data_IF_003304677916
#
_entry.id   IF_003304677916
#
_cell.length_a   1.000
_cell.length_b   1.000
_cell.length_c   1.000
_cell.angle_alpha   90.00
_cell.angle_beta   90.00
_cell.angle_gamma   90.00
#
_symmetry.space_group_name_H-M   'P 1'
#
loop_
_entity.id
_entity.type
_entity.pdbx_description
1 polymer ?
#
# COMPACT_ATOMS: atom_id res chain seq x y z
N UNK A 1 9.21 35.00 -2.13
CA UNK A 1 10.34 34.80 -1.41
C UNK A 1 10.30 36.40 -0.46
N UNK A 2 9.40 37.30 -1.14
CA UNK A 2 9.12 38.91 0.06
C UNK A 2 8.56 38.59 1.24
N UNK A 3 7.72 37.49 1.76
CA UNK A 3 7.27 36.90 2.82
C UNK A 3 8.58 36.55 4.14
N UNK A 4 9.85 36.19 3.29
CA UNK A 4 10.37 35.35 4.59
C UNK A 4 10.05 33.87 4.36
N UNK A 5 9.41 33.14 3.81
CA UNK A 5 8.87 31.65 3.71
C UNK A 5 10.52 30.77 3.71
N UNK A 6 10.08 29.90 4.69
CA UNK A 6 11.00 28.93 4.60
C UNK A 6 11.02 28.30 3.61
N UNK A 7 10.09 27.50 3.22
CA UNK A 7 9.61 26.40 2.23
C UNK A 7 8.41 27.00 1.37
N UNK A 8 8.09 26.79 -0.13
CA UNK A 8 7.52 27.22 -1.06
C UNK A 8 7.05 25.97 -1.36
N UNK A 9 5.88 25.48 -1.34
CA UNK A 9 5.25 23.95 -1.99
C UNK A 9 4.10 24.21 -2.84
N UNK A 10 4.14 24.08 -4.00
CA UNK A 10 3.14 24.23 -5.16
C UNK A 10 2.98 23.18 -6.11
N UNK A 11 1.32 23.15 -6.55
CA UNK A 11 1.08 21.97 -6.90
C UNK A 11 1.16 22.69 -8.29
N UNK A 12 1.58 21.68 -9.26
CA UNK A 12 1.66 21.86 -10.68
C UNK A 12 0.36 21.18 -10.98
N UNK A 13 0.08 21.25 -12.20
CA UNK A 13 -1.33 20.84 -13.17
C UNK A 13 -1.28 20.22 -14.43
N UNK A 14 -0.21 20.35 -15.39
CA UNK A 14 0.80 20.58 -16.37
C UNK A 14 2.43 20.62 -16.34
N UNK A 15 3.21 19.66 -17.30
CA UNK A 15 4.28 19.91 -17.15
C UNK A 15 4.70 21.69 -17.72
N UNK A 16 3.91 22.10 -18.55
CA UNK A 16 4.43 23.58 -18.59
C UNK A 16 3.93 24.38 -17.45
N UNK A 17 2.74 23.88 -16.70
CA UNK A 17 3.22 24.66 -15.25
C UNK A 17 4.01 24.51 -13.93
N UNK A 18 4.56 23.03 -14.30
CA UNK A 18 5.59 22.88 -13.52
C UNK A 18 7.19 23.17 -13.90
N UNK A 19 7.18 23.82 -14.98
CA UNK A 19 8.66 24.66 -15.34
C UNK A 19 8.57 25.80 -15.02
N UNK A 20 7.32 26.54 -15.82
CA UNK A 20 7.16 27.77 -14.40
C UNK A 20 7.28 27.98 -12.66
N UNK A 21 6.50 26.99 -12.54
CA UNK A 21 7.08 26.82 -10.65
C UNK A 21 8.08 27.30 -10.52
N UNK A 22 9.01 25.99 -11.07
CA UNK A 22 10.48 25.69 -11.29
C UNK A 22 11.12 27.18 -11.40
N UNK A 23 10.47 27.81 -12.79
CA UNK A 23 12.00 29.02 -12.97
C UNK A 23 11.23 29.98 -11.88
N UNK A 24 10.02 30.38 -11.13
CA UNK A 24 10.26 31.11 -9.94
C UNK A 24 10.59 30.48 -8.65
N UNK A 25 11.31 29.53 -8.65
CA UNK A 25 12.24 28.80 -7.55
C UNK A 25 11.07 28.34 -6.26
N UNK A 26 10.14 27.91 -6.83
CA UNK A 26 9.54 26.67 -5.72
C UNK A 26 10.27 25.75 -5.72
N UNK A 27 10.69 25.62 -4.20
CA UNK A 27 11.45 24.61 -3.60
C UNK A 27 10.39 23.44 -3.73
N UNK A 28 9.59 23.11 -3.60
CA UNK A 28 8.78 21.46 -4.25
C UNK A 28 7.50 21.51 -4.54
N UNK A 29 7.36 21.11 -5.56
CA UNK A 29 6.12 20.76 -6.62
C UNK A 29 5.27 19.09 -6.32
N UNK A 30 4.55 19.71 -6.39
CA UNK A 30 3.52 17.93 -5.98
C UNK A 30 2.59 17.82 -7.10
N UNK A 31 2.48 16.44 -7.31
CA UNK A 31 1.55 16.07 -8.63
C UNK A 31 0.14 15.72 -7.48
N UNK A 32 -0.80 15.85 -7.18
CA UNK A 32 -1.41 14.99 -6.74
C UNK A 32 -2.59 14.02 -7.46
N UNK A 33 -2.59 14.32 -8.27
CA UNK A 33 -3.50 13.88 -9.64
C UNK A 33 -3.07 12.79 -10.29
N UNK A 34 -1.49 13.02 -10.69
CA UNK A 34 -0.68 11.69 -10.85
C UNK A 34 -0.54 10.81 -10.05
N UNK A 35 0.10 11.16 -8.94
CA UNK A 35 -0.02 10.57 -7.66
C UNK A 35 -1.40 9.61 -7.06
N UNK A 36 -2.14 9.98 -7.17
CA UNK A 36 -3.74 9.30 -6.83
C UNK A 36 -4.19 8.45 -8.11
N UNK A 37 -3.76 8.96 -9.44
CA UNK A 37 -3.99 8.37 -10.43
C UNK A 37 -3.15 6.64 -10.71
N UNK A 38 -2.05 6.92 -10.47
CA UNK A 38 -0.99 6.05 -10.40
C UNK A 38 -1.48 4.87 -9.25
N UNK A 39 -1.70 5.49 -7.86
CA UNK A 39 -2.40 4.26 -7.03
C UNK A 39 -3.91 3.94 -7.65
N UNK A 40 -4.45 4.46 -7.96
CA UNK A 40 -5.81 3.48 -8.46
C UNK A 40 -5.78 2.81 -9.71
N UNK A 41 -5.03 3.02 -10.94
CA UNK A 41 -4.24 2.36 -11.44
C UNK A 41 -3.58 1.05 -11.09
N UNK A 42 -2.78 1.06 -9.95
CA UNK A 42 -2.20 -0.36 -9.62
C UNK A 42 -3.36 -1.38 -8.95
N UNK A 43 -4.25 -0.74 -7.95
CA UNK A 43 -5.78 -1.23 -7.09
C UNK A 43 -6.15 -1.73 -8.53
N UNK A 44 -6.53 -0.76 -9.73
CA UNK A 44 -7.65 -1.80 -11.06
C UNK A 44 -6.71 -3.10 -11.66
N UNK A 45 -5.60 -2.73 -11.53
CA UNK A 45 -4.77 -3.60 -12.40
C UNK A 45 -4.52 -5.02 -11.78
N UNK A 46 -3.94 -4.77 -10.36
CA UNK A 46 -4.13 -6.01 -9.77
C UNK A 46 -4.89 -6.30 -8.62
N UNK A 47 -5.80 -7.65 -9.19
CA UNK A 47 -6.89 -7.66 -8.54
C UNK A 47 -6.18 -8.09 -6.83
N UNK A 48 -6.84 -8.05 -5.75
CA UNK A 48 -6.57 -8.24 -4.37
C UNK A 48 -5.79 -7.44 -3.63
N UNK A 49 -5.32 -6.41 -4.13
CA UNK A 49 -4.25 -4.93 -3.99
C UNK A 49 -5.19 -4.18 -3.63
N UNK A 50 -5.38 -3.81 -2.47
CA UNK A 50 -6.09 -2.95 -1.30
C UNK A 50 -5.45 -1.94 -1.33
N UNK A 51 -4.34 -1.16 -1.48
CA UNK A 51 -3.03 -0.23 -1.82
C UNK A 51 -1.74 -0.55 -1.44
N UNK A 52 -0.89 0.53 -2.64
CA UNK A 52 -0.04 0.22 -2.69
C UNK A 52 1.02 1.70 -2.57
N UNK A 53 2.14 1.44 -2.13
CA UNK A 53 3.34 2.58 -1.34
C UNK A 53 4.64 2.78 -2.29
N UNK A 54 4.95 2.72 -3.52
CA UNK A 54 5.98 3.01 -4.00
C UNK A 54 7.42 3.58 -3.06
N UNK A 55 8.18 2.75 -3.25
CA UNK A 55 9.80 3.57 -2.61
C UNK A 55 10.31 3.62 -3.61
N UNK A 56 10.33 2.87 -4.59
CA UNK A 56 11.23 3.21 -6.01
C UNK A 56 10.48 2.54 -7.14
N UNK A 57 10.77 2.86 -8.62
CA UNK A 57 10.85 2.20 -10.02
C UNK A 57 10.47 0.41 -9.83
N UNK A 58 11.46 -0.21 -8.87
CA UNK A 58 11.15 -1.44 -8.85
C UNK A 58 10.64 -2.15 -7.29
N UNK A 59 10.88 -1.33 -6.48
CA UNK A 59 10.53 -2.07 -5.11
C UNK A 59 9.48 -1.26 -4.07
N UNK A 60 8.05 -1.71 -3.75
CA UNK A 60 7.16 -1.25 -3.31
C UNK A 60 6.25 -1.82 -2.00
N UNK A 61 5.51 -1.18 -1.13
CA UNK A 61 5.04 -2.13 -0.41
C UNK A 61 3.30 -1.93 -0.49
N UNK A 62 2.21 -2.83 -0.45
CA UNK A 62 1.35 -3.33 -0.36
C UNK A 62 0.65 -4.00 0.57
N UNK A 63 -0.69 -3.64 0.38
CA UNK A 63 -1.79 -4.29 1.23
C UNK A 63 -2.48 -4.50 0.52
N UNK A 64 -2.62 -6.28 1.02
CA UNK A 64 -3.46 -7.49 -0.08
C UNK A 64 -4.18 -7.90 0.61
N UNK A 65 -5.08 -8.60 0.10
CA UNK A 65 -5.90 -9.71 0.49
C UNK A 65 -5.09 -10.71 1.52
N UNK A 66 -5.57 -11.71 2.41
CA UNK A 66 -4.96 -12.64 2.55
C UNK A 66 -5.42 -13.79 1.11
N UNK A 67 -5.07 -14.42 0.76
CA UNK A 67 -5.20 -15.69 0.13
C UNK A 67 -5.92 -16.63 0.84
N UNK A 68 -7.03 -17.04 0.68
CA UNK A 68 -7.86 -18.31 1.31
C UNK A 68 -6.94 -19.25 1.23
N UNK A 69 -5.82 -20.18 0.95
CA UNK A 69 -5.19 -20.99 1.25
C UNK A 69 -4.16 -20.85 2.42
N UNK A 70 -3.88 -19.79 2.85
CA UNK A 70 -3.21 -19.12 4.19
C UNK A 70 -3.74 -19.01 5.24
N UNK A 71 -5.22 -18.74 5.34
CA UNK A 71 -6.11 -18.55 6.27
C UNK A 71 -5.90 -20.13 7.28
N UNK A 72 -5.75 -19.89 8.04
CA UNK A 72 -5.38 -20.96 9.76
C UNK A 72 -3.33 -21.18 10.03
N UNK A 73 -3.08 -20.50 9.25
CA UNK A 73 -1.42 -20.60 9.01
C UNK A 73 -0.51 -19.93 9.02
N UNK A 74 0.54 -19.46 9.96
CA UNK A 74 1.40 -19.05 10.61
C UNK A 74 2.28 -18.59 9.21
N UNK A 75 2.93 -17.01 10.03
CA UNK A 75 3.96 -16.26 8.75
C UNK A 75 4.70 -17.36 8.86
N UNK A 76 5.35 -18.06 9.39
CA UNK A 76 6.15 -19.30 9.55
C UNK A 76 6.17 -20.54 8.26
N UNK A 77 5.17 -20.58 8.49
CA UNK A 77 4.11 -21.92 7.45
C UNK A 77 3.99 -21.45 6.02
N UNK A 78 3.89 -20.36 5.99
CA UNK A 78 3.60 -19.41 4.15
C UNK A 78 5.06 -19.28 3.75
N UNK A 79 6.18 -18.98 4.41
CA UNK A 79 7.53 -18.63 3.74
C UNK A 79 7.75 -17.77 2.93
N UNK A 80 6.31 -16.41 2.65
CA UNK A 80 6.79 -15.61 1.67
C UNK A 80 7.85 -15.26 1.06
N UNK A 81 9.20 -15.28 2.62
CA UNK A 81 10.23 -15.12 2.20
C UNK A 81 11.22 -15.92 0.97
N UNK A 82 10.97 -16.98 0.93
CA UNK A 82 12.01 -18.02 0.62
C UNK A 82 11.31 -18.27 -0.69
N UNK A 83 9.72 -18.17 -1.06
CA UNK A 83 9.10 -18.53 -1.79
C UNK A 83 8.82 -17.52 -3.10
N UNK A 84 8.49 -16.49 -2.19
CA UNK A 84 8.38 -15.14 -3.09
C UNK A 84 9.24 -13.47 -3.18
N UNK A 85 10.01 -13.87 -2.06
CA UNK A 85 11.02 -13.27 -1.63
C UNK A 85 10.67 -12.35 -1.65
N UNK A 86 9.24 -12.01 -0.89
CA UNK A 86 8.91 -11.19 -0.27
C UNK A 86 8.68 -10.78 1.68
N UNK A 87 8.47 -10.16 2.02
CA UNK A 87 8.96 -9.49 3.59
C UNK A 87 6.94 -9.16 4.05
N UNK A 88 7.03 -9.90 5.08
CA UNK A 88 6.11 -9.32 5.71
C UNK A 88 6.26 -8.16 7.03
N UNK A 89 5.21 -7.22 6.76
CA UNK A 89 5.82 -6.24 7.42
C UNK A 89 4.92 -6.37 8.48
N UNK A 90 3.64 -6.47 8.40
CA UNK A 90 2.47 -6.43 9.34
C UNK A 90 1.17 -7.58 8.63
N UNK A 91 0.39 -7.89 9.79
CA UNK A 91 -1.00 -7.77 9.09
C UNK A 91 -2.08 -6.91 9.69
N UNK A 92 -3.16 -6.35 9.29
CA UNK A 92 -4.24 -6.07 9.48
C UNK A 92 -5.36 -6.64 9.64
N UNK A 93 -5.87 -6.48 10.53
CA UNK A 93 -6.93 -7.44 11.64
C UNK A 93 -8.37 -6.60 11.22
N UNK A 94 -9.30 -6.88 10.17
CA UNK A 94 -10.57 -6.30 9.74
C UNK A 94 -11.72 -6.97 10.58
N UNK A 95 -12.39 -6.10 11.69
CA UNK A 95 -13.20 -6.50 12.51
C UNK A 95 -14.36 -5.69 11.96
N UNK A 96 -15.57 -6.40 11.75
CA UNK A 96 -16.97 -6.15 11.89
C UNK A 96 -17.62 -5.81 12.79
N UNK A 97 -17.73 -4.66 13.29
CA UNK A 97 -18.72 -4.13 14.58
C UNK A 97 -19.89 -4.09 14.27
N UNK A 98 -20.87 -4.77 14.87
CA UNK A 98 -22.65 -4.03 14.38
C UNK A 98 -22.72 -2.95 15.97
N UNK A 99 -22.82 -1.65 15.34
CA UNK A 99 -23.11 -0.47 15.93
C UNK A 99 -24.61 -1.07 16.56
N UNK A 100 -25.19 -0.05 17.34
CA UNK A 100 -26.51 0.07 18.14
C UNK A 100 -27.39 0.18 17.39
N UNK A 101 -27.29 0.75 16.51
CA UNK A 101 -28.44 1.00 15.00
C UNK A 101 -28.18 0.38 13.49
N UNK A 102 -27.96 -1.02 14.13
CA UNK A 102 -27.82 -1.87 12.78
C UNK A 102 -26.60 -1.62 11.28
N UNK A 103 -26.12 -0.36 11.96
CA UNK A 103 -24.37 0.35 11.11
C UNK A 103 -23.37 -0.69 11.11
N UNK A 104 -22.76 -1.47 9.98
CA UNK A 104 -21.86 -2.17 10.28
C UNK A 104 -20.46 -1.11 10.08
N UNK A 105 -19.73 -1.13 11.30
CA UNK A 105 -18.27 -0.53 11.21
C UNK A 105 -17.36 -1.67 10.82
N UNK A 106 -16.45 -1.19 9.69
CA UNK A 106 -15.20 -2.04 9.70
C UNK A 106 -14.46 -1.25 10.43
N UNK A 107 -13.70 -2.08 11.31
CA UNK A 107 -12.14 -1.45 12.07
C UNK A 107 -11.35 -2.42 11.84
N UNK A 108 -10.54 -1.45 11.24
CA UNK A 108 -8.68 -2.21 10.82
C UNK A 108 -7.83 -1.59 12.28
N UNK A 109 -7.19 -2.85 12.73
CA UNK A 109 -6.65 -2.64 13.25
C UNK A 109 -4.75 -3.58 13.50
N UNK A 110 -3.56 -2.37 12.78
CA UNK A 110 -2.80 -3.08 12.75
C UNK A 110 -1.98 -3.89 13.93
N UNK A 111 -1.72 -4.94 13.46
CA UNK A 111 -1.12 -5.50 14.74
C UNK A 111 -0.18 -5.50 15.07
N UNK A 112 0.80 -4.70 14.68
CA UNK A 112 2.60 -4.04 14.79
C UNK A 112 3.12 -5.14 14.02
N UNK A 113 4.84 -5.41 14.31
CA UNK A 113 5.19 -6.80 14.07
C UNK A 113 4.92 -7.93 13.55
N UNK A 114 4.93 -8.56 12.27
CA UNK A 114 5.23 -9.55 11.73
C UNK A 114 5.65 -10.78 12.52
N UNK A 115 5.34 -11.48 13.34
CA UNK A 115 6.03 -12.61 13.91
C UNK A 115 6.34 -14.20 13.31
N UNK A 116 6.61 -14.64 13.46
CA UNK A 116 6.52 -16.23 12.79
C UNK A 116 5.71 -17.02 12.97
N UNK A 117 5.46 -16.34 14.45
CA UNK A 117 3.99 -17.30 14.78
C UNK A 117 2.41 -16.88 14.93
N UNK A 118 2.44 -15.43 14.18
CA UNK A 118 1.45 -14.90 13.96
C UNK A 118 0.36 -15.78 13.03
N UNK A 119 -0.97 -16.56 13.63
CA UNK A 119 -1.85 -17.02 12.91
C UNK A 119 -1.98 -15.86 11.53
N UNK A 120 -2.70 -16.20 11.02
CA UNK A 120 -3.21 -15.55 9.85
C UNK A 120 -4.76 -16.20 9.61
N UNK A 121 -5.97 -15.25 9.56
CA UNK A 121 -7.43 -15.32 10.12
C UNK A 121 -7.51 -14.87 8.59
N UNK A 122 -8.99 -15.16 8.27
CA UNK A 122 -10.11 -14.97 7.87
C UNK A 122 -10.21 -13.07 7.39
N UNK A 123 -10.05 -12.46 6.49
CA UNK A 123 -10.53 -11.48 6.00
C UNK A 123 -9.13 -10.33 6.58
N UNK A 124 -8.15 -11.28 7.20
CA UNK A 124 -6.74 -10.23 7.11
C UNK A 124 -6.19 -9.29 6.02
N UNK A 125 -5.69 -8.78 6.02
CA UNK A 125 -4.57 -8.04 4.93
C UNK A 125 -3.33 -8.29 5.18
N UNK A 126 -2.53 -8.44 4.30
CA UNK A 126 -0.88 -8.78 4.39
C UNK A 126 -0.25 -7.69 4.20
N UNK A 127 0.32 -6.82 4.87
CA UNK A 127 1.43 -5.68 4.49
C UNK A 127 2.69 -6.30 4.18
N UNK A 128 3.08 -6.28 2.41
CA UNK A 128 4.40 -6.84 2.02
C UNK A 128 4.90 -6.20 1.74
N UNK A 129 6.26 -6.50 1.53
CA UNK A 129 7.60 -5.40 1.01
C UNK A 129 8.49 -6.16 0.11
N UNK A 130 8.78 -5.44 -0.98
CA UNK A 130 9.66 -6.52 -2.06
C UNK A 130 9.69 -5.83 -3.31
N UNK A 131 10.21 -6.57 -4.20
CA UNK A 131 10.38 -5.82 -5.51
C UNK A 131 9.16 -6.20 -6.21
N UNK A 132 8.48 -5.42 -7.14
CA UNK A 132 7.05 -5.11 -7.88
C UNK A 132 6.99 -6.26 -8.44
N UNK A 133 8.16 -6.96 -9.65
CA UNK A 133 7.54 -8.25 -10.13
C UNK A 133 7.40 -9.68 -9.55
N UNK A 134 7.89 -9.62 -8.22
CA UNK A 134 7.46 -10.58 -7.33
C UNK A 134 6.51 -10.39 -6.75
N UNK A 135 5.93 -9.03 -5.87
CA UNK A 135 4.71 -8.75 -5.76
C UNK A 135 3.73 -9.55 -7.10
N UNK A 136 3.69 -8.82 -8.06
CA UNK A 136 2.96 -9.32 -9.65
C UNK A 136 3.28 -10.89 -9.27
N UNK A 137 4.11 -11.78 -9.41
CA UNK A 137 4.02 -12.95 -9.10
C UNK A 137 3.52 -13.72 -8.60
N UNK A 138 3.58 -13.11 -6.99
CA UNK A 138 2.56 -13.48 -5.30
C UNK A 138 0.76 -13.38 -5.76
N UNK A 139 0.25 -12.13 -6.52
CA UNK A 139 -0.76 -11.95 -6.75
C UNK A 139 -1.42 -12.81 -7.36
N UNK A 140 -0.52 -13.03 -8.82
CA UNK A 140 -1.18 -13.85 -9.84
C UNK A 140 -1.07 -15.61 -9.71
N UNK A 141 -0.33 -15.51 -8.91
CA UNK A 141 -0.10 -17.00 -8.79
C UNK A 141 -1.42 -17.05 -7.01
N UNK A 142 -1.98 -16.35 -6.96
CA UNK A 142 -2.66 -16.39 -5.76
C UNK A 142 -4.45 -16.44 -5.87
N UNK A 143 -4.30 -15.90 -7.40
CA UNK A 143 -5.96 -15.81 -7.52
C UNK A 143 -6.48 -14.38 -7.13
N UNK A 144 -5.62 -13.62 -6.66
CA UNK A 144 -6.91 -12.58 -5.48
C UNK A 144 -7.11 -11.91 -6.30
#
# INVERSE_FOLDING_TARGET
>A
KNLQVKRLISRAINPLHEQVLNAIGVDEIVHPEEETAERWAKKLCFKGVVNSFELSNDYSIVETILPKKFIGKTILEINLRETYKLLILTTIKNAAFKGNFGNVKKVSKVQGFALNDTILEENDLLVLYGANINIKTFVDNNQL
#
